data_IF_380684255637
#
_entry.id   IF_380684255637
#
_cell.length_a   1.000
_cell.length_b   1.000
_cell.length_c   1.000
_cell.angle_alpha   90.00
_cell.angle_beta   90.00
_cell.angle_gamma   90.00
#
_symmetry.space_group_name_H-M   'P 1'
#
loop_
_entity.id
_entity.type
_entity.pdbx_description
1 polymer ?
#
# COMPACT_ATOMS: atom_id res chain seq x y z
N UNK A 1 -11.77 -12.42 -33.25
CA UNK A 1 -11.33 -11.44 -32.23
C UNK A 1 -11.71 -10.99 -31.05
N UNK A 2 -13.15 -11.01 -30.64
CA UNK A 2 -13.02 -10.72 -29.32
C UNK A 2 -12.64 -11.67 -28.15
N UNK A 3 -12.45 -12.85 -28.30
CA UNK A 3 -11.59 -13.52 -27.18
C UNK A 3 -10.49 -13.34 -26.97
N UNK A 4 -9.76 -13.05 -27.82
CA UNK A 4 -8.23 -12.75 -27.63
C UNK A 4 -7.73 -11.33 -26.84
N UNK A 5 -9.30 -10.55 -27.50
CA UNK A 5 -8.59 -8.98 -26.59
C UNK A 5 -9.39 -9.39 -24.92
N UNK A 6 -10.30 -10.15 -24.88
CA UNK A 6 -10.92 -10.55 -23.51
C UNK A 6 -9.52 -11.36 -22.47
N UNK A 7 -8.56 -12.06 -23.27
CA UNK A 7 -7.79 -12.85 -22.74
C UNK A 7 -6.27 -11.99 -22.48
N UNK A 8 -6.17 -11.28 -23.22
CA UNK A 8 -4.47 -10.33 -22.92
C UNK A 8 -5.14 -9.05 -21.60
N UNK A 9 -6.64 -8.60 -21.99
CA UNK A 9 -6.95 -7.96 -20.45
C UNK A 9 -6.96 -8.92 -19.58
N UNK A 10 -7.22 -9.78 -19.09
CA UNK A 10 -7.87 -10.85 -17.86
C UNK A 10 -6.17 -10.86 -17.28
N UNK A 11 -4.99 -11.17 -18.64
CA UNK A 11 -3.71 -11.60 -18.32
C UNK A 11 -2.98 -10.06 -17.78
N UNK A 12 -3.24 -9.03 -18.03
CA UNK A 12 -2.93 -7.74 -17.89
C UNK A 12 -2.84 -7.65 -16.69
N UNK A 13 -4.20 -7.80 -16.24
CA UNK A 13 -4.43 -7.54 -14.61
C UNK A 13 -4.10 -8.39 -13.56
N UNK A 14 -3.91 -9.73 -14.27
CA UNK A 14 -3.44 -10.86 -13.38
C UNK A 14 -1.89 -10.72 -12.87
N UNK A 15 -0.71 -10.26 -14.24
CA UNK A 15 -0.08 -10.29 -14.08
C UNK A 15 1.25 -8.85 -13.57
N UNK A 16 0.41 -7.63 -13.82
CA UNK A 16 0.90 -6.39 -14.27
C UNK A 16 0.66 -5.26 -12.72
N UNK A 17 -0.49 -6.41 -12.12
CA UNK A 17 -1.12 -5.63 -10.96
C UNK A 17 -0.15 -5.66 -9.53
N UNK A 18 1.06 -6.44 -10.13
CA UNK A 18 1.72 -6.52 -8.63
C UNK A 18 1.12 -7.32 -7.32
N UNK A 19 -0.23 -7.62 -7.15
CA UNK A 19 -1.01 -8.16 -6.28
C UNK A 19 -0.45 -10.04 -5.90
N UNK A 20 0.88 -10.43 -5.00
CA UNK A 20 0.82 -11.67 -4.87
C UNK A 20 -0.62 -12.19 -3.93
N UNK A 21 -1.00 -13.14 -4.60
CA UNK A 21 -2.15 -13.92 -3.80
C UNK A 21 -1.66 -14.86 -2.55
N UNK A 22 -1.22 -15.41 -1.38
CA UNK A 22 -0.81 -16.68 -0.85
C UNK A 22 -2.20 -17.32 -1.41
N UNK A 23 -1.48 -18.84 -0.51
CA UNK A 23 -2.42 -20.28 -1.20
C UNK A 23 -4.03 -19.95 -0.42
N UNK A 24 -4.57 -19.16 0.36
CA UNK A 24 -5.33 -19.14 1.02
C UNK A 24 -6.07 -17.20 0.46
N UNK A 25 -5.72 -17.19 -0.43
CA UNK A 25 -6.22 -15.94 -1.75
C UNK A 25 -6.18 -14.74 -0.95
N UNK A 26 -5.60 -14.62 0.28
CA UNK A 26 -5.34 -13.32 0.63
C UNK A 26 -4.05 -12.33 0.33
N UNK A 27 -4.24 -11.27 0.00
CA UNK A 27 -3.42 -10.62 -1.29
C UNK A 27 -2.45 -9.45 -0.41
N UNK A 28 -0.95 -10.12 -0.63
CA UNK A 28 0.45 -9.32 0.47
C UNK A 28 0.40 -8.30 -0.31
N UNK A 29 0.22 -6.88 0.15
CA UNK A 29 0.79 -5.77 -0.68
C UNK A 29 2.65 -6.19 -0.29
N UNK A 30 3.24 -6.46 -0.76
CA UNK A 30 4.80 -6.35 -0.80
C UNK A 30 5.16 -4.60 -0.70
N UNK A 31 5.38 -4.44 0.85
CA UNK A 31 5.53 -2.33 0.82
C UNK A 31 7.43 -2.86 0.22
N UNK A 32 7.24 -1.18 0.69
CA UNK A 32 8.79 -1.12 -0.08
C UNK A 32 9.55 -1.88 1.21
N UNK A 33 11.13 -2.23 0.98
CA UNK A 33 11.93 -2.29 1.49
C UNK A 33 12.13 -1.43 3.18
N UNK A 34 12.15 -1.66 4.29
CA UNK A 34 12.26 -0.50 5.71
C UNK A 34 13.27 0.75 5.25
N UNK A 35 14.34 0.81 4.84
CA UNK A 35 15.51 1.35 4.04
C UNK A 35 14.64 2.36 3.28
N UNK A 36 14.00 2.17 2.40
CA UNK A 36 13.47 3.14 1.57
C UNK A 36 12.37 3.74 2.14
N UNK A 37 11.52 3.49 3.18
CA UNK A 37 10.47 4.32 4.31
C UNK A 37 11.23 5.11 4.60
N UNK A 38 12.38 4.89 5.59
CA UNK A 38 13.61 5.61 6.44
C UNK A 38 14.39 6.63 5.48
N UNK A 39 14.71 6.47 4.13
CA UNK A 39 15.17 6.99 3.60
C UNK A 39 14.25 8.58 3.20
N UNK A 40 12.92 8.00 2.30
CA UNK A 40 11.57 9.30 2.64
C UNK A 40 11.46 10.10 3.29
N UNK A 41 11.71 9.38 5.08
CA UNK A 41 11.38 10.04 6.15
C UNK A 41 12.10 11.12 6.30
N UNK A 42 13.48 10.68 6.03
CA UNK A 42 14.56 11.47 6.10
C UNK A 42 14.57 12.91 5.33
N UNK A 43 14.11 12.38 3.69
CA UNK A 43 14.31 13.64 2.54
C UNK A 43 13.12 14.34 2.92
N UNK A 44 12.12 13.14 3.44
CA UNK A 44 10.81 14.37 3.39
C UNK A 44 10.86 15.58 4.81
N UNK A 45 11.61 14.96 5.52
CA UNK A 45 11.19 16.19 7.06
C UNK A 45 10.11 16.30 7.66
N UNK A 46 9.96 17.11 8.17
CA UNK A 46 8.73 17.18 9.31
C UNK A 46 7.93 17.26 8.90
N UNK A 47 7.70 17.45 7.41
CA UNK A 47 5.87 17.25 6.69
C UNK A 47 5.19 15.61 6.94
N UNK A 48 5.97 14.72 7.05
CA UNK A 48 5.40 13.40 7.34
C UNK A 48 5.27 13.20 8.80
N UNK A 49 5.28 13.99 9.80
CA UNK A 49 5.30 14.16 11.14
C UNK A 49 3.90 13.86 11.85
N UNK A 50 3.21 13.73 12.91
CA UNK A 50 2.08 13.59 13.08
C UNK A 50 1.60 14.76 13.65
N UNK A 51 1.15 15.55 13.60
CA UNK A 51 0.47 16.68 13.83
C UNK A 51 -0.45 16.40 14.88
N UNK A 52 -0.35 16.91 16.08
CA UNK A 52 -1.19 16.32 17.69
C UNK A 52 -2.83 17.39 16.62
N UNK A 53 -3.99 16.91 16.79
CA UNK A 53 -5.17 17.53 16.96
C UNK A 53 -5.39 17.92 17.93
N UNK A 54 -6.40 19.59 17.92
CA UNK A 54 -6.72 20.22 19.36
C UNK A 54 -7.80 19.30 19.46
N UNK A 55 -8.07 18.40 21.05
CA UNK A 55 -9.05 17.39 21.15
C UNK A 55 -8.53 15.85 21.43
N UNK A 56 -7.19 15.71 21.10
CA UNK A 56 -7.09 14.28 21.14
C UNK A 56 -5.97 14.26 22.87
N UNK A 57 -6.64 15.28 23.43
CA UNK A 57 -6.14 15.24 24.97
C UNK A 57 -7.06 14.75 26.03
N UNK A 58 -8.45 14.14 25.54
CA UNK A 58 -9.57 13.66 26.49
C UNK A 58 -10.21 12.87 26.08
N UNK A 59 -9.48 11.69 25.82
CA UNK A 59 -10.44 10.41 26.30
C UNK A 59 -9.48 9.27 25.92
N UNK A 60 -8.80 8.68 27.23
CA UNK A 60 -8.24 7.65 27.86
C UNK A 60 -8.49 7.49 29.34
N UNK A 61 -9.85 7.71 29.81
CA UNK A 61 -10.13 7.27 31.07
C UNK A 61 -11.42 6.42 31.28
N UNK A 62 -11.83 5.56 30.75
CA UNK A 62 -12.85 4.11 31.03
C UNK A 62 -12.05 3.07 31.31
#
# INVERSE_FOLDING_TARGET
MARWRKLGQDLLVKYLDGNTKDELKKVRHIGYPASWYRRIAEDTGDRLKMRKLQGEGETATH
#
